data_IF_815343338202
#
_entry.id   IF_815343338202
#
_cell.length_a   1.000
_cell.length_b   1.000
_cell.length_c   1.000
_cell.angle_alpha   90.00
_cell.angle_beta   90.00
_cell.angle_gamma   90.00
#
_symmetry.space_group_name_H-M   'P 1'
#
loop_
_entity.id
_entity.type
_entity.pdbx_description
1 polymer ?
#
# COMPACT_ATOMS: atom_id res chain seq x y z
N UNK A 1 -6.83 21.74 17.32
CA UNK A 1 -7.67 22.92 16.24
C UNK A 1 -7.23 23.88 15.44
N UNK A 2 -6.48 24.69 15.91
CA UNK A 2 -5.30 25.84 15.25
C UNK A 2 -5.04 25.06 13.78
N UNK A 3 -4.56 24.14 13.34
CA UNK A 3 -4.28 23.43 12.38
C UNK A 3 -5.11 23.15 11.50
N UNK A 4 -6.31 22.65 11.58
CA UNK A 4 -7.71 22.60 11.00
C UNK A 4 -8.13 24.08 10.49
N UNK A 5 -8.56 25.31 11.60
CA UNK A 5 -8.69 26.25 10.94
C UNK A 5 -8.01 27.01 9.90
N UNK A 6 -6.71 26.83 10.26
CA UNK A 6 -5.71 27.26 9.32
C UNK A 6 -5.79 26.66 7.88
N UNK A 7 -6.30 25.39 7.76
CA UNK A 7 -6.67 24.65 6.27
C UNK A 7 -7.75 24.96 6.00
N UNK A 8 -8.63 25.41 6.32
CA UNK A 8 -10.16 25.75 5.88
C UNK A 8 -11.13 24.89 6.49
N UNK A 9 -10.54 24.12 7.18
CA UNK A 9 -11.07 22.94 7.47
C UNK A 9 -12.31 23.28 9.14
N UNK A 10 -13.57 23.68 9.34
CA UNK A 10 -14.21 23.47 10.29
C UNK A 10 -14.13 22.40 11.23
N UNK A 11 -13.64 22.77 12.62
CA UNK A 11 -13.28 21.51 13.70
C UNK A 11 -14.44 21.37 14.19
N UNK A 12 -15.78 22.33 14.56
CA UNK A 12 -17.01 21.58 14.80
C UNK A 12 -17.57 20.38 14.00
N UNK A 13 -16.95 20.29 12.96
CA UNK A 13 -17.56 19.37 11.99
C UNK A 13 -16.34 17.93 12.26
N UNK A 14 -15.65 18.10 12.95
CA UNK A 14 -14.18 16.91 13.01
C UNK A 14 -14.54 16.31 14.61
N UNK A 15 -15.01 17.34 15.41
CA UNK A 15 -14.69 16.27 16.76
C UNK A 15 -16.55 17.53 17.23
N UNK A 16 -17.04 16.28 17.41
CA UNK A 16 -18.24 16.12 18.60
C UNK A 16 -18.31 15.73 19.83
N UNK A 17 -18.80 16.66 21.06
CA UNK A 17 -18.84 16.22 22.21
C UNK A 17 -20.59 15.59 21.94
N UNK A 18 -19.98 14.15 23.07
CA UNK A 18 -21.09 13.36 23.07
C UNK A 18 -20.85 13.06 24.48
N UNK A 19 -21.65 12.41 25.15
CA UNK A 19 -21.76 12.09 26.83
C UNK A 19 -22.12 10.74 26.87
N UNK A 20 -21.43 10.05 27.63
CA UNK A 20 -21.45 8.43 27.88
C UNK A 20 -21.38 8.48 29.21
N UNK A 21 -22.71 7.96 30.14
CA UNK A 21 -23.04 7.75 31.49
C UNK A 21 -21.94 6.07 31.50
N UNK A 22 -20.56 6.55 32.70
CA UNK A 22 -19.55 5.55 32.88
C UNK A 22 -20.10 4.68 34.54
N UNK A 23 -20.34 3.49 34.65
CA UNK A 23 -20.42 3.18 35.87
C UNK A 23 -19.74 3.11 36.60
N UNK A 24 -19.47 3.90 37.57
CA UNK A 24 -18.39 4.03 38.91
C UNK A 24 -18.73 2.95 40.34
N UNK A 25 -18.06 2.31 40.56
CA UNK A 25 -18.01 1.02 41.35
C UNK A 25 -19.15 1.74 42.81
N UNK A 26 -20.01 0.62 43.05
CA UNK A 26 -21.00 0.72 43.62
C UNK A 26 -22.62 0.98 42.56
N UNK A 27 -22.60 0.85 41.86
CA UNK A 27 -23.46 1.31 40.83
C UNK A 27 -23.84 2.66 40.52
N UNK A 28 -23.09 3.42 40.99
CA UNK A 28 -23.25 5.03 40.53
C UNK A 28 -23.00 5.39 39.06
N UNK A 29 -23.77 5.64 38.23
CA UNK A 29 -22.95 6.73 37.22
C UNK A 29 -22.65 7.62 36.98
N UNK A 30 -21.29 7.95 36.51
CA UNK A 30 -20.96 9.37 36.29
C UNK A 30 -20.64 9.80 34.88
N UNK A 31 -21.56 11.11 34.46
CA UNK A 31 -21.12 11.04 33.05
C UNK A 31 -19.97 11.54 32.63
N UNK A 32 -19.28 10.83 31.63
CA UNK A 32 -17.76 11.08 31.04
C UNK A 32 -18.15 11.76 30.04
N UNK A 33 -17.26 12.53 29.31
CA UNK A 33 -16.98 13.01 28.39
C UNK A 33 -16.73 11.90 27.29
N UNK A 34 -17.28 12.28 26.23
CA UNK A 34 -17.01 11.26 25.01
C UNK A 34 -17.06 11.94 23.86
N UNK A 35 -16.14 11.66 22.82
CA UNK A 35 -16.22 12.42 21.06
C UNK A 35 -16.44 11.20 20.21
N UNK A 36 -16.94 11.73 19.19
CA UNK A 36 -17.14 11.39 17.53
C UNK A 36 -16.00 12.14 17.07
N UNK A 37 -15.14 11.27 16.28
CA UNK A 37 -13.82 11.56 16.02
C UNK A 37 -14.23 11.39 14.27
N UNK A 38 -14.20 12.18 13.36
CA UNK A 38 -13.83 11.90 12.20
C UNK A 38 -12.69 11.26 11.92
N UNK A 39 -12.51 10.51 10.45
CA UNK A 39 -11.18 10.02 10.68
C UNK A 39 -9.89 11.21 10.13
N UNK A 40 -10.07 12.27 9.79
CA UNK A 40 -9.50 13.21 9.73
C UNK A 40 -9.09 13.66 10.85
N UNK A 41 -9.41 13.96 12.30
CA UNK A 41 -9.19 14.06 13.54
C UNK A 41 -8.45 13.01 14.32
N UNK A 42 -8.59 11.94 14.20
CA UNK A 42 -7.98 10.70 14.07
C UNK A 42 -6.62 10.48 14.01
N UNK A 43 -6.50 10.48 12.58
CA UNK A 43 -4.95 11.08 11.92
C UNK A 43 -4.43 12.09 12.87
N UNK A 44 -4.92 13.17 12.74
CA UNK A 44 -4.38 14.20 13.43
C UNK A 44 -3.96 13.98 14.84
N UNK A 45 -4.87 13.50 15.69
CA UNK A 45 -4.29 12.88 17.17
C UNK A 45 -3.07 12.30 17.05
N UNK A 46 -3.41 11.07 16.04
CA UNK A 46 -2.21 10.11 16.32
C UNK A 46 -1.00 10.74 15.89
N UNK A 47 -1.06 11.65 14.79
CA UNK A 47 -0.01 12.37 14.27
C UNK A 47 1.17 13.37 15.03
N UNK A 48 -0.10 13.98 15.90
CA UNK A 48 0.86 15.16 17.46
C UNK A 48 0.42 14.26 18.88
N UNK A 49 0.34 12.72 18.84
CA UNK A 49 -0.10 12.46 20.26
C UNK A 49 1.53 12.33 20.80
N UNK A 50 1.60 11.95 22.07
CA UNK A 50 2.93 11.33 22.59
C UNK A 50 3.39 9.96 21.84
N UNK A 51 4.68 10.24 21.68
CA UNK A 51 4.88 8.80 20.86
C UNK A 51 5.63 8.03 22.02
N UNK A 52 5.43 7.95 23.40
CA UNK A 52 5.83 6.85 24.32
C UNK A 52 4.37 6.09 24.81
N UNK A 53 3.02 6.53 24.14
CA UNK A 53 2.05 5.06 23.77
C UNK A 53 2.34 4.36 22.36
N UNK A 54 2.42 3.20 22.81
CA UNK A 54 2.68 2.22 21.88
C UNK A 54 1.20 2.22 20.76
N UNK A 55 0.11 2.96 20.49
CA UNK A 55 -0.85 2.81 19.66
C UNK A 55 0.00 4.14 19.09
N UNK A 56 0.15 5.16 19.68
CA UNK A 56 0.40 6.24 19.02
C UNK A 56 1.95 6.16 17.79
N UNK A 57 2.91 5.56 18.73
CA UNK A 57 3.92 5.20 18.26
C UNK A 57 3.74 4.09 16.63
N UNK A 58 2.52 3.46 16.61
CA UNK A 58 2.52 2.73 15.78
C UNK A 58 2.08 3.05 14.51
N UNK A 59 0.87 4.45 15.23
CA UNK A 59 0.05 5.22 13.55
C UNK A 59 1.20 5.78 12.59
N UNK A 60 2.10 6.58 14.03
CA UNK A 60 3.03 7.53 13.60
C UNK A 60 3.87 6.37 12.52
N UNK A 61 4.55 5.57 13.05
CA UNK A 61 5.33 4.98 12.20
C UNK A 61 4.40 4.39 10.62
N UNK A 62 3.29 4.09 10.88
CA UNK A 62 2.46 3.63 9.46
C UNK A 62 2.79 4.80 9.03
N UNK A 63 2.49 6.46 9.06
CA UNK A 63 1.98 7.57 8.60
C UNK A 63 3.30 7.79 7.66
N UNK A 64 4.21 7.36 8.19
CA UNK A 64 5.50 7.24 7.79
C UNK A 64 5.96 6.50 6.55
N UNK A 65 5.94 5.29 6.88
CA UNK A 65 5.66 4.37 5.39
C UNK A 65 4.94 4.83 4.48
N UNK A 66 3.71 5.27 5.37
CA UNK A 66 2.73 5.78 4.06
C UNK A 66 2.84 6.63 2.88
N UNK A 67 3.20 7.52 3.83
CA UNK A 67 4.14 9.07 3.41
C UNK A 67 5.06 8.85 2.10
N UNK A 68 6.18 8.02 2.62
CA UNK A 68 7.12 7.38 2.20
C UNK A 68 6.92 6.91 1.07
N UNK A 69 5.42 5.89 0.55
CA UNK A 69 5.50 4.92 -0.70
C UNK A 69 5.05 6.35 -1.10
N UNK A 70 4.17 7.27 -0.81
CA UNK A 70 3.27 7.62 -1.64
C UNK A 70 4.59 8.72 -2.37
N UNK A 71 5.57 9.54 -1.85
CA UNK A 71 6.51 9.79 -2.31
C UNK A 71 7.13 9.61 -3.77
N UNK A 72 7.63 8.34 -3.44
CA UNK A 72 8.08 7.40 -4.17
C UNK A 72 7.38 7.13 -5.41
N UNK A 73 5.66 6.98 -4.71
CA UNK A 73 5.03 7.57 -6.45
C UNK A 73 4.97 8.68 -7.44
N UNK A 74 5.18 9.16 -6.54
CA UNK A 74 5.33 10.57 -7.09
C UNK A 74 6.13 10.89 -7.88
N UNK A 75 7.94 10.79 -7.01
CA UNK A 75 9.15 10.70 -7.78
C UNK A 75 9.27 9.53 -9.05
N UNK A 76 8.46 8.67 -9.61
CA UNK A 76 8.63 7.60 -10.56
C UNK A 76 8.54 8.69 -11.96
N UNK A 77 9.52 8.63 -12.89
CA UNK A 77 9.50 8.73 -14.46
C UNK A 77 8.51 7.80 -15.19
N UNK A 78 8.35 8.79 -16.14
CA UNK A 78 6.62 8.17 -17.35
C UNK A 78 7.46 6.44 -17.58
N UNK A 79 8.92 6.19 -17.33
CA UNK A 79 9.50 4.91 -18.11
C UNK A 79 9.16 4.21 -16.62
N UNK A 80 9.87 4.49 -15.24
CA UNK A 80 8.92 3.87 -14.26
C UNK A 80 7.51 3.52 -14.36
N UNK A 81 6.60 4.28 -14.07
CA UNK A 81 5.21 4.48 -14.23
C UNK A 81 4.77 3.32 -15.04
N UNK A 82 5.43 3.37 -16.14
CA UNK A 82 5.04 2.56 -17.28
C UNK A 82 5.51 0.98 -17.30
N UNK A 83 6.75 0.44 -16.88
CA UNK A 83 7.10 -0.33 -16.10
C UNK A 83 6.59 -0.90 -15.16
N UNK A 84 6.08 -0.20 -14.00
CA UNK A 84 4.27 -1.09 -12.61
C UNK A 84 3.89 -1.08 -13.55
N UNK A 85 3.39 -0.27 -14.40
CA UNK A 85 1.81 -0.73 -14.88
C UNK A 85 1.75 -2.03 -15.75
N UNK A 86 3.04 -2.08 -16.48
CA UNK A 86 3.35 -3.78 -17.23
C UNK A 86 3.57 -4.68 -16.11
N UNK A 87 3.51 -4.58 -14.56
CA UNK A 87 4.19 -5.63 -14.14
C UNK A 87 2.89 -5.89 -13.45
N UNK A 88 1.43 -4.50 -13.57
CA UNK A 88 0.57 -4.79 -12.65
C UNK A 88 -0.55 -5.56 -13.72
N UNK A 89 -0.90 -5.39 -14.95
CA UNK A 89 -0.88 -5.95 -16.21
C UNK A 89 -0.56 -7.53 -16.53
N UNK A 90 0.39 -7.99 -15.95
CA UNK A 90 1.12 -9.41 -15.94
C UNK A 90 0.16 -9.75 -14.88
N UNK A 91 0.46 -9.32 -13.38
CA UNK A 91 -0.50 -9.89 -12.32
C UNK A 91 -1.43 -10.06 -12.82
N UNK A 92 -2.45 -9.06 -12.67
CA UNK A 92 -3.94 -9.01 -13.57
C UNK A 92 -4.17 -9.98 -14.33
N UNK A 93 -3.65 -10.30 -15.21
CA UNK A 93 -3.58 -11.37 -16.31
C UNK A 93 -3.62 -12.79 -15.77
N UNK A 94 -2.42 -13.36 -14.26
CA UNK A 94 -2.12 -14.30 -14.62
C UNK A 94 -3.86 -14.44 -12.52
N UNK A 95 -4.33 -13.46 -12.47
CA UNK A 95 -5.52 -13.38 -11.45
C UNK A 95 -6.55 -13.88 -12.28
N UNK A 96 -6.77 -12.96 -13.26
CA UNK A 96 -8.17 -13.63 -14.06
C UNK A 96 -7.98 -14.78 -14.40
N UNK A 97 -6.80 -15.28 -15.10
CA UNK A 97 -6.39 -16.90 -15.63
C UNK A 97 -6.33 -17.81 -14.61
N UNK A 98 -6.43 -17.73 -13.34
CA UNK A 98 -6.43 -18.39 -12.53
C UNK A 98 -7.76 -18.63 -11.86
N UNK A 99 -8.55 -17.55 -11.98
CA UNK A 99 -9.95 -17.04 -11.53
C UNK A 99 -10.81 -18.17 -11.87
N UNK A 100 -10.51 -17.74 -13.64
CA UNK A 100 -11.71 -18.30 -14.74
C UNK A 100 -11.29 -20.09 -14.51
N UNK A 101 -9.72 -20.31 -14.56
CA UNK A 101 -9.76 -21.95 -13.87
C UNK A 101 -10.50 -22.51 -13.29
N UNK A 102 -10.61 -21.88 -11.98
CA UNK A 102 -10.98 -22.08 -10.72
C UNK A 102 -12.64 -22.15 -11.04
N UNK A 103 -13.04 -21.09 -11.87
CA UNK A 103 -14.68 -21.19 -12.21
C UNK A 103 -15.12 -22.31 -13.23
N UNK A 104 -13.78 -23.06 -14.03
CA UNK A 104 -14.43 -24.04 -14.65
C UNK A 104 -13.88 -24.06 -15.88
N UNK A 105 -13.01 -22.92 -16.42
CA UNK A 105 -12.81 -22.91 -17.95
C UNK A 105 -11.17 -23.85 -17.92
N UNK A 106 -11.25 -24.69 -19.07
CA UNK A 106 -10.38 -25.72 -19.36
C UNK A 106 -8.63 -25.17 -19.83
N UNK A 107 -8.05 -25.16 -19.25
CA UNK A 107 -6.58 -24.88 -20.51
C UNK A 107 -6.32 -24.46 -21.45
N UNK A 108 -6.89 -25.64 -22.27
CA UNK A 108 -7.21 -25.54 -23.53
C UNK A 108 -8.40 -24.10 -24.09
N UNK A 109 -9.29 -23.67 -22.89
CA UNK A 109 -9.85 -22.68 -23.41
C UNK A 109 -9.31 -21.35 -23.42
N UNK A 110 -8.34 -21.25 -22.09
CA UNK A 110 -7.56 -19.79 -22.17
C UNK A 110 -7.72 -18.94 -23.45
N UNK A 111 -6.49 -19.53 -24.41
CA UNK A 111 -6.66 -18.49 -25.24
C UNK A 111 -7.87 -17.93 -25.96
N UNK A 112 -8.64 -18.45 -26.35
CA UNK A 112 -10.15 -18.12 -26.54
C UNK A 112 -11.08 -17.02 -25.76
N UNK A 113 -10.78 -17.29 -24.49
CA UNK A 113 -11.28 -16.21 -23.26
C UNK A 113 -10.37 -15.17 -23.09
N UNK A 114 -9.28 -15.07 -23.38
CA UNK A 114 -8.11 -14.45 -23.70
C UNK A 114 -8.75 -13.04 -24.68
N UNK A 115 -8.76 -14.07 -25.84
CA UNK A 115 -9.11 -13.35 -27.14
C UNK A 115 -10.52 -12.66 -27.25
N UNK A 116 -11.89 -13.34 -26.51
CA UNK A 116 -12.75 -12.53 -26.39
C UNK A 116 -13.07 -11.03 -25.26
N UNK A 117 -11.91 -11.00 -24.47
CA UNK A 117 -11.14 -9.67 -23.90
C UNK A 117 -11.07 -8.84 -24.83
N UNK A 118 -9.92 -9.27 -25.69
CA UNK A 118 -9.93 -8.14 -26.72
C UNK A 118 -10.80 -7.79 -28.17
N UNK A 119 -11.74 -8.52 -28.28
CA UNK A 119 -13.07 -8.57 -28.90
C UNK A 119 -14.17 -7.60 -28.17
N UNK A 120 -13.65 -7.78 -26.86
CA UNK A 120 -15.03 -6.60 -26.25
C UNK A 120 -14.88 -4.97 -26.10
N UNK A 121 -12.67 -5.27 -25.43
CA UNK A 121 -12.02 -4.09 -25.39
C UNK A 121 -11.80 -3.34 -26.59
N UNK A 122 -11.19 -4.16 -27.52
CA UNK A 122 -10.64 -3.66 -28.96
C UNK A 122 -12.11 -3.54 -30.25
N UNK A 123 -13.13 -4.31 -29.97
CA UNK A 123 -13.49 -4.41 -30.76
C UNK A 123 -13.09 -5.87 -32.54
N UNK A 124 -12.01 -6.23 -32.35
CA UNK A 124 -11.54 -6.78 -32.79
C UNK A 124 -10.58 -8.06 -32.25
N UNK A 125 -10.31 -8.99 -33.05
CA UNK A 125 -9.35 -10.15 -32.53
C UNK A 125 -7.98 -9.72 -31.73
N UNK A 126 -7.51 -10.73 -30.91
CA UNK A 126 -5.69 -10.25 -30.71
C UNK A 126 -4.87 -9.85 -31.78
N UNK A 127 -5.17 -10.85 -32.55
CA UNK A 127 -4.41 -10.87 -34.32
C UNK A 127 -4.43 -9.47 -34.92
N UNK A 128 -5.99 -8.98 -34.96
CA UNK A 128 -6.28 -7.65 -36.04
C UNK A 128 -5.55 -6.76 -34.96
N UNK A 129 -5.58 -6.56 -33.79
CA UNK A 129 -4.76 -5.59 -33.32
C UNK A 129 -3.39 -5.58 -33.10
N UNK A 130 -2.94 -6.54 -33.29
CA UNK A 130 -1.23 -6.67 -33.37
C UNK A 130 -0.96 -6.28 -34.82
N UNK A 131 -1.67 -6.50 -36.11
CA UNK A 131 -1.72 -5.98 -37.33
C UNK A 131 -2.05 -4.77 -37.15
N UNK A 132 -2.98 -4.24 -37.06
CA UNK A 132 -3.51 -2.69 -37.21
C UNK A 132 -2.13 -2.12 -36.54
N UNK A 133 -1.75 -2.31 -35.04
CA UNK A 133 -0.79 -1.65 -34.58
C UNK A 133 1.16 -2.35 -35.36
N UNK A 134 1.27 -2.51 -35.92
CA UNK A 134 2.40 -3.37 -37.17
C UNK A 134 3.40 -4.14 -36.12
N UNK A 135 2.51 -4.84 -34.85
CA UNK A 135 3.41 -5.53 -34.37
C UNK A 135 3.65 -7.44 -34.74
N UNK A 136 4.65 -7.78 -34.78
CA UNK A 136 4.12 -9.69 -35.02
C UNK A 136 3.38 -10.32 -34.66
N UNK A 137 2.84 -11.19 -34.53
CA UNK A 137 2.02 -12.21 -34.48
C UNK A 137 2.17 -12.65 -32.87
N UNK A 138 3.05 -13.42 -32.87
CA UNK A 138 4.42 -13.68 -31.18
C UNK A 138 5.02 -12.37 -30.54
N UNK A 139 4.49 -10.98 -30.53
CA UNK A 139 4.89 -10.28 -29.84
C UNK A 139 4.03 -9.96 -29.00
N UNK A 140 4.05 -9.50 -27.41
CA UNK A 140 3.36 -9.19 -26.74
C UNK A 140 2.52 -8.12 -26.83
N UNK A 141 1.60 -7.52 -27.01
CA UNK A 141 0.93 -6.36 -27.39
C UNK A 141 0.75 -5.91 -26.14
N UNK A 142 1.14 -6.18 -24.73
CA UNK A 142 1.26 -5.31 -23.59
C UNK A 142 2.43 -4.51 -23.21
N UNK A 143 4.08 -5.29 -24.21
CA UNK A 143 5.06 -4.28 -23.77
C UNK A 143 5.19 -3.30 -25.03
N UNK A 144 4.44 -3.01 -25.68
CA UNK A 144 4.61 -2.39 -26.76
C UNK A 144 3.38 -1.00 -26.18
N UNK A 145 2.17 -1.26 -25.74
CA UNK A 145 1.31 -0.53 -24.20
C UNK A 145 1.77 0.95 -24.07
N UNK A 146 1.53 2.01 -24.30
CA UNK A 146 1.11 3.10 -23.61
C UNK A 146 0.37 2.95 -22.20
N UNK A 147 0.87 4.05 -20.98
CA UNK A 147 -0.28 3.88 -19.77
C UNK A 147 -1.04 3.89 -19.86
N UNK A 148 -1.84 4.71 -20.42
CA UNK A 148 -3.70 4.39 -20.26
C UNK A 148 -4.21 3.02 -21.31
N UNK A 149 -3.39 2.86 -22.41
CA UNK A 149 -4.00 1.19 -22.56
C UNK A 149 -3.39 -0.10 -21.44
N UNK A 150 -2.25 0.37 -21.09
CA UNK A 150 -2.03 -1.15 -20.05
C UNK A 150 -3.32 -0.51 -18.53
N UNK A 151 -3.46 0.92 -18.49
CA UNK A 151 -4.34 1.12 -16.99
C UNK A 151 -5.72 0.23 -17.60
N UNK A 152 -6.47 0.79 -19.00
CA UNK A 152 -7.51 0.17 -19.55
C UNK A 152 -7.44 -1.49 -19.16
N UNK A 153 -6.33 -2.21 -19.69
CA UNK A 153 -6.50 -3.59 -19.61
C UNK A 153 -6.45 -4.38 -18.59
N UNK A 154 -5.65 -3.85 -17.77
CA UNK A 154 -5.18 -3.98 -16.04
C UNK A 154 -7.18 -3.75 -15.30
N UNK A 155 -7.22 -2.95 -15.23
CA UNK A 155 -8.70 -2.27 -15.00
C UNK A 155 -9.59 -3.41 -15.30
N UNK A 156 -9.97 -3.85 -16.47
CA UNK A 156 -10.76 -4.97 -17.44
C UNK A 156 -10.62 -6.19 -16.37
N UNK A 157 -8.89 -6.56 -16.58
CA UNK A 157 -9.24 -7.80 -15.88
C UNK A 157 -9.41 -7.87 -14.71
N UNK A 158 -8.78 -7.12 -13.45
CA UNK A 158 -9.49 -6.94 -12.15
C UNK A 158 -11.12 -6.87 -11.86
N UNK A 159 -11.50 -6.22 -12.89
CA UNK A 159 -12.86 -6.10 -12.70
C UNK A 159 -13.65 -7.47 -12.99
N UNK A 160 -12.97 -8.10 -14.56
CA UNK A 160 -13.43 -9.58 -14.89
C UNK A 160 -13.42 -10.65 -13.58
N UNK A 161 -12.03 -10.64 -12.66
CA UNK A 161 -11.88 -11.35 -12.00
C UNK A 161 -12.90 -11.42 -11.05
N UNK A 162 -12.90 -10.17 -10.23
CA UNK A 162 -13.68 -9.40 -9.44
C UNK A 162 -15.03 -10.48 -9.44
N UNK A 163 -15.66 -9.81 -10.64
CA UNK A 163 -16.97 -9.88 -10.78
C UNK A 163 -17.16 -11.98 -11.24
N UNK A 164 -16.38 -12.57 -12.20
CA UNK A 164 -16.39 -13.96 -11.88
C UNK A 164 -16.36 -14.69 -10.32
N UNK A 165 -16.14 -14.02 -9.40
CA UNK A 165 -15.63 -14.65 -8.38
C UNK A 165 -17.09 -14.30 -7.55
N UNK A 166 -17.34 -12.58 -7.63
CA UNK A 166 -18.94 -12.21 -6.81
C UNK A 166 -19.77 -12.49 -7.49
N UNK A 167 -20.13 -12.79 -8.91
CA UNK A 167 -21.26 -13.24 -9.19
C UNK A 167 -21.62 -15.65 -9.41
N UNK A 168 -20.52 -15.98 -9.08
CA UNK A 168 -19.97 -16.98 -9.05
C UNK A 168 -20.08 -17.81 -10.34
N UNK A 169 -19.43 -17.10 -11.46
CA UNK A 169 -19.71 -17.33 -12.72
C UNK A 169 -19.28 -18.71 -13.12
N UNK A 170 -19.97 -20.15 -13.78
CA UNK A 170 -19.47 -21.05 -14.27
C UNK A 170 -19.54 -21.38 -15.67
N UNK A 171 -18.74 -22.44 -15.97
CA UNK A 171 -18.71 -22.51 -17.04
C UNK A 171 -18.19 -22.36 -18.75
N UNK A 172 -17.15 -22.69 -19.25
CA UNK A 172 -16.81 -22.07 -20.56
C UNK A 172 -17.34 -20.73 -21.44
N UNK A 173 -18.72 -21.02 -21.78
CA UNK A 173 -19.46 -20.28 -22.53
C UNK A 173 -19.67 -18.78 -21.78
N UNK A 174 -20.20 -19.23 -20.02
CA UNK A 174 -20.70 -18.11 -19.48
C UNK A 174 -19.45 -17.01 -18.94
N UNK A 175 -18.34 -17.70 -18.78
CA UNK A 175 -16.65 -17.14 -18.49
C UNK A 175 -16.55 -16.29 -20.01
N UNK A 176 -16.27 -17.30 -20.98
CA UNK A 176 -16.04 -15.85 -21.96
C UNK A 176 -16.82 -14.99 -22.53
N UNK A 177 -18.04 -15.19 -22.60
CA UNK A 177 -19.33 -14.36 -22.69
C UNK A 177 -19.27 -13.37 -22.04
N UNK A 178 -19.35 -13.25 -20.63
CA UNK A 178 -18.93 -12.23 -19.40
C UNK A 178 -17.51 -11.78 -19.92
N UNK A 179 -16.58 -12.17 -19.75
CA UNK A 179 -15.35 -11.29 -19.95
C UNK A 179 -15.03 -10.68 -21.40
N UNK A 180 -15.97 -10.65 -22.44
CA UNK A 180 -16.35 -10.04 -23.65
C UNK A 180 -17.06 -8.96 -23.51
N UNK A 181 -18.42 -8.97 -22.17
CA UNK A 181 -19.09 -8.02 -21.82
C UNK A 181 -18.37 -7.14 -20.85
N UNK A 182 -18.14 -7.44 -20.23
CA UNK A 182 -16.95 -6.31 -19.56
C UNK A 182 -16.08 -5.68 -20.12
N UNK A 183 -14.95 -6.15 -20.76
CA UNK A 183 -14.37 -5.77 -21.28
C UNK A 183 -15.22 -4.51 -22.78
N UNK A 184 -16.22 -5.24 -23.32
CA UNK A 184 -16.72 -3.77 -24.02
C UNK A 184 -17.37 -2.66 -22.99
N UNK A 185 -17.87 -3.13 -22.11
CA UNK A 185 -18.34 -1.84 -21.04
C UNK A 185 -17.55 -1.04 -20.35
N UNK A 186 -15.67 -1.43 -20.19
CA UNK A 186 -15.06 -0.28 -20.32
C UNK A 186 -14.38 0.14 -21.85
N UNK A 187 -14.48 -0.60 -22.96
CA UNK A 187 -14.38 0.27 -23.94
C UNK A 187 -15.84 1.32 -24.57
N UNK A 188 -17.01 0.89 -23.50
CA UNK A 188 -18.07 2.10 -23.27
C UNK A 188 -17.93 3.40 -22.50
N UNK A 189 -17.26 3.18 -21.85
CA UNK A 189 -16.52 3.89 -20.58
C UNK A 189 -15.41 5.08 -21.36
N UNK A 190 -14.77 4.07 -21.86
CA UNK A 190 -13.75 5.02 -22.54
C UNK A 190 -14.33 5.73 -23.65
N UNK A 191 -15.30 5.26 -24.47
CA UNK A 191 -16.21 6.36 -25.57
C UNK A 191 -16.62 7.41 -24.81
N UNK A 192 -17.35 6.86 -24.01
CA UNK A 192 -18.53 8.11 -23.05
C UNK A 192 -17.87 9.60 -22.52
N UNK A 193 -16.63 9.21 -21.65
CA UNK A 193 -15.69 9.93 -21.24
C UNK A 193 -14.55 10.59 -22.56
N UNK A 194 -14.52 10.27 -24.06
CA UNK A 194 -13.85 11.45 -25.05
C UNK A 194 -12.76 10.68 -24.96
N UNK A 195 -12.48 9.23 -24.63
CA UNK A 195 -10.58 9.20 -24.40
C UNK A 195 -10.76 8.37 -25.86
N UNK A 196 -8.98 8.66 -26.30
CA UNK A 196 -8.50 7.91 -27.33
C UNK A 196 -8.72 6.68 -27.09
N UNK A 197 -9.38 5.73 -28.37
CA UNK A 197 -9.88 4.25 -28.25
C UNK A 197 -8.48 3.39 -28.26
N UNK A 198 -8.24 2.16 -27.70
CA UNK A 198 -7.23 1.61 -27.35
C UNK A 198 -6.99 0.94 -28.65
N UNK A 199 -7.35 0.69 -29.71
CA UNK A 199 -6.66 0.05 -31.00
C UNK A 199 -6.46 1.27 -31.65
N UNK A 200 -6.62 2.83 -31.04
CA UNK A 200 -6.00 4.27 -32.27
C UNK A 200 -4.35 4.93 -31.18
N UNK A 201 -4.50 4.15 -30.13
CA UNK A 201 -3.21 4.78 -29.37
C UNK A 201 -2.03 4.23 -29.67
N UNK A 202 -1.46 5.26 -29.38
CA UNK A 202 0.15 4.93 -30.17
C UNK A 202 1.36 3.74 -29.93
N UNK A 203 1.93 2.96 -30.95
CA UNK A 203 2.22 1.75 -30.22
C UNK A 203 3.64 2.42 -29.86
N UNK A 204 3.72 2.25 -28.52
CA UNK A 204 5.28 2.19 -27.36
C UNK A 204 6.64 1.70 -27.68
N UNK A 205 7.69 2.50 -27.78
CA UNK A 205 9.06 1.42 -27.48
C UNK A 205 8.83 0.00 -27.04
N UNK A 206 9.45 -0.84 -27.01
CA UNK A 206 9.74 -2.16 -26.37
C UNK A 206 9.72 -2.04 -25.12
N UNK A 207 9.19 -2.72 -24.16
CA UNK A 207 9.43 -2.45 -22.54
C UNK A 207 10.39 -2.87 -21.55
N UNK A 208 11.54 -3.55 -22.93
CA UNK A 208 12.91 -4.36 -22.42
C UNK A 208 13.75 -3.07 -22.65
N UNK A 209 13.49 -2.31 -23.64
CA UNK A 209 14.51 -0.81 -23.84
C UNK A 209 14.11 -0.02 -22.59
N UNK A 210 12.80 0.25 -22.49
CA UNK A 210 12.26 1.00 -21.48
C UNK A 210 13.65 0.58 -19.83
N UNK A 211 13.14 -1.02 -19.24
CA UNK A 211 13.69 -1.58 -18.60
C UNK A 211 15.72 -1.55 -19.06
N UNK A 212 15.80 -1.35 -19.54
CA UNK A 212 17.68 -1.51 -20.09
C UNK A 212 17.52 0.21 -19.65
N UNK A 213 17.11 1.16 -20.04
CA UNK A 213 17.35 2.22 -19.90
C UNK A 213 17.00 2.88 -18.29
N UNK A 214 16.23 2.18 -17.89
CA UNK A 214 16.29 2.60 -16.32
C UNK A 214 16.99 1.91 -15.45
N UNK A 215 17.30 0.51 -16.27
CA UNK A 215 18.64 -0.05 -14.93
C UNK A 215 20.21 0.74 -15.58
N UNK A 216 20.32 1.08 -16.33
CA UNK A 216 21.57 2.15 -16.69
C UNK A 216 21.41 3.50 -15.68
N UNK A 217 20.26 3.89 -16.09
CA UNK A 217 20.28 5.23 -15.26
C UNK A 217 20.50 5.13 -13.71
N UNK A 218 19.94 3.92 -13.39
CA UNK A 218 20.02 3.43 -11.76
C UNK A 218 21.24 3.59 -11.72
N UNK A 219 22.28 2.21 -12.30
CA UNK A 219 23.44 2.05 -12.13
C UNK A 219 24.69 3.40 -12.20
N UNK A 220 24.33 4.42 -12.86
CA UNK A 220 25.15 5.76 -13.43
C UNK A 220 24.61 6.74 -12.20
N UNK A 221 23.41 6.55 -11.32
CA UNK A 221 23.11 7.47 -9.83
C UNK A 221 24.00 6.66 -9.25
N UNK A 222 23.88 4.91 -8.67
CA UNK A 222 24.58 4.49 -7.83
C UNK A 222 26.24 5.12 -7.87
N UNK A 223 27.19 4.65 -9.05
CA UNK A 223 27.92 5.34 -9.77
C UNK A 223 28.62 6.62 -9.19
N UNK A 224 27.66 7.72 -9.44
CA UNK A 224 27.91 9.29 -8.92
C UNK A 224 27.52 9.33 -7.66
N UNK A 225 27.08 8.62 -6.73
CA UNK A 225 26.78 8.69 -5.00
C UNK A 225 28.07 9.03 -4.38
N UNK A 226 29.24 7.45 -4.70
CA UNK A 226 30.31 7.88 -3.68
C UNK A 226 31.50 9.04 -4.82
N UNK A 227 31.48 9.37 -6.00
CA UNK A 227 32.20 10.42 -6.59
C UNK A 227 31.70 11.91 -5.54
N UNK A 228 30.43 12.15 -4.82
CA UNK A 228 30.00 13.37 -4.33
C UNK A 228 31.13 13.27 -3.01
N UNK A 229 30.78 11.75 -1.88
CA UNK A 229 31.64 11.86 -0.64
C UNK A 229 32.85 11.95 -0.91
N UNK A 230 33.61 11.58 -1.97
CA UNK A 230 35.18 12.15 -2.03
C UNK A 230 35.60 13.01 -2.53
N UNK A 231 34.72 14.18 -2.91
CA UNK A 231 35.02 15.67 -3.02
C UNK A 231 34.48 16.33 -1.46
N UNK A 232 33.79 16.03 -0.59
CA UNK A 232 32.93 16.45 0.74
C UNK A 232 34.16 15.92 1.82
N UNK A 233 34.66 14.75 1.24
CA UNK A 233 35.95 13.91 2.59
C UNK A 233 37.40 14.19 2.43
N UNK A 234 37.35 14.80 1.09
CA UNK A 234 39.06 15.16 0.46
C UNK A 234 40.02 15.53 1.12
N UNK A 235 39.95 16.08 2.85
CA UNK A 235 40.79 16.81 3.72
C UNK A 235 40.86 15.86 5.03
N UNK A 236 40.56 15.07 5.55
CA UNK A 236 40.60 14.22 6.62
C UNK A 236 41.22 12.90 5.80
N UNK A 237 42.46 12.66 5.77
CA UNK A 237 43.41 11.88 6.02
C UNK A 237 43.69 10.76 7.06
N UNK A 238 43.21 9.42 6.82
CA UNK A 238 43.12 8.20 8.04
C UNK A 238 44.19 8.41 8.67
N UNK A 239 44.91 7.60 9.71
CA UNK A 239 44.25 6.11 10.09
C UNK A 239 43.38 5.53 11.15
N UNK A 240 42.84 4.87 11.20
CA UNK A 240 42.77 4.08 12.35
C UNK A 240 41.84 2.58 11.90
N UNK A 241 43.07 1.80 11.12
CA UNK A 241 42.04 0.53 10.84
C UNK A 241 43.35 -0.44 11.16
N UNK A 242 43.40 -1.28 12.62
CA UNK A 242 43.96 -2.61 12.52
C UNK A 242 43.19 -3.48 13.97
N UNK A 243 42.67 -4.51 13.58
CA UNK A 243 41.91 -5.34 14.81
C UNK A 243 40.80 -5.56 15.13
N UNK A 244 39.85 -5.91 15.54
CA UNK A 244 39.83 -7.71 15.97
C UNK A 244 38.37 -7.85 15.10
N UNK A 245 38.13 -8.90 14.45
CA UNK A 245 38.29 -9.97 14.46
C UNK A 245 37.15 -11.02 15.20
N UNK A 246 35.87 -11.31 14.34
CA UNK A 246 35.09 -12.01 14.58
C UNK A 246 33.74 -12.35 13.52
N UNK A 247 33.86 -13.79 13.28
CA UNK A 247 32.43 -14.37 12.57
C UNK A 247 31.49 -13.92 11.67
N UNK A 248 31.45 -14.41 10.63
CA UNK A 248 30.01 -14.64 10.11
C UNK A 248 29.44 -15.28 10.95
N UNK A 249 28.09 -14.41 11.32
CA UNK A 249 26.79 -15.22 11.04
C UNK A 249 26.00 -15.38 10.20
N UNK A 250 26.13 -16.90 10.09
CA UNK A 250 25.04 -17.29 9.25
C UNK A 250 23.50 -17.27 9.39
N UNK A 251 22.99 -16.48 8.96
CA UNK A 251 21.21 -16.60 8.95
C UNK A 251 20.49 -18.02 8.90
N UNK A 252 20.01 -18.05 9.82
CA UNK A 252 19.92 -19.37 10.63
C UNK A 252 17.93 -19.79 10.05
N UNK A 253 18.16 -20.45 9.12
CA UNK A 253 16.93 -21.17 8.91
C UNK A 253 15.63 -21.54 9.74
N UNK A 254 14.61 -20.83 8.82
CA UNK A 254 13.45 -20.44 9.49
C UNK A 254 12.77 -22.14 9.53
N UNK A 255 11.63 -21.75 10.79
CA UNK A 255 11.35 -23.40 11.75
C UNK A 255 9.86 -23.06 11.55
N UNK A 256 9.02 -23.82 11.06
CA UNK A 256 7.73 -24.25 10.73
C UNK A 256 6.81 -24.64 11.78
N UNK A 257 5.90 -23.94 12.66
CA UNK A 257 5.47 -24.55 13.30
C UNK A 257 3.62 -23.62 13.39
N UNK A 258 2.45 -24.76 12.80
CA UNK A 258 1.06 -24.19 12.78
C UNK A 258 0.75 -23.35 12.62
N UNK A 259 1.33 -22.48 10.86
CA UNK A 259 0.38 -21.18 10.46
C UNK A 259 0.58 -19.97 10.76
N UNK A 260 1.15 -19.92 11.79
CA UNK A 260 1.92 -18.41 11.81
C UNK A 260 3.22 -18.00 11.54
N UNK A 261 3.93 -17.03 10.89
CA UNK A 261 5.07 -16.65 10.34
C UNK A 261 5.10 -15.25 11.62
N UNK A 262 6.51 -15.78 12.10
CA UNK A 262 7.12 -14.58 13.17
C UNK A 262 8.46 -14.13 12.55
N UNK A 263 8.52 -12.74 13.10
CA UNK A 263 10.22 -12.16 12.58
C UNK A 263 10.54 -11.81 13.94
N UNK A 264 10.98 -11.65 14.63
CA UNK A 264 11.96 -11.24 15.57
C UNK A 264 13.17 -9.87 15.29
N UNK A 265 12.83 -8.90 15.68
CA UNK A 265 13.87 -7.92 15.82
C UNK A 265 13.65 -7.23 17.08
N UNK A 266 15.08 -7.50 18.29
CA UNK A 266 14.93 -6.35 19.23
C UNK A 266 14.16 -6.49 19.95
N UNK A 267 13.65 -7.26 20.73
CA UNK A 267 12.80 -7.93 22.19
C UNK A 267 11.05 -7.32 21.42
N UNK A 268 10.87 -6.89 20.70
CA UNK A 268 9.59 -5.98 20.60
C UNK A 268 8.64 -7.78 20.02
N UNK A 269 7.65 -8.15 19.85
CA UNK A 269 7.02 -8.74 19.22
C UNK A 269 5.70 -8.40 18.47
N UNK A 270 6.01 -7.74 17.39
CA UNK A 270 4.77 -6.75 16.65
C UNK A 270 4.09 -8.06 15.75
N UNK A 271 2.66 -8.27 15.82
CA UNK A 271 2.05 -9.24 14.59
C UNK A 271 1.94 -8.36 13.56
N UNK A 272 2.45 -9.22 11.97
CA UNK A 272 2.39 -8.76 11.10
C UNK A 272 1.41 -10.07 10.39
N UNK A 273 0.20 -9.26 9.16
CA UNK A 273 -0.24 -9.77 8.63
C UNK A 273 -1.79 -9.69 8.68
N UNK A 274 -2.17 -9.51 7.01
CA UNK A 274 -3.84 -9.84 6.66
C UNK A 274 -4.54 -9.01 6.13
N UNK A 275 -4.56 -8.47 5.40
CA UNK A 275 -5.60 -7.20 4.67
C UNK A 275 -5.20 -6.82 3.65
N UNK A 276 -5.92 -7.05 2.53
CA UNK A 276 -6.12 -5.93 1.04
C UNK A 276 -5.44 -5.09 1.38
N UNK A 277 -4.60 -4.69 -0.04
CA UNK A 277 -4.03 -3.61 -0.47
C UNK A 277 -5.04 -2.37 -0.27
N UNK A 278 -6.59 -2.58 -0.78
CA UNK A 278 -7.55 -1.17 -0.95
C UNK A 278 -8.18 -1.67 0.51
N UNK A 279 -8.16 -2.41 1.55
CA UNK A 279 -8.87 -2.24 2.76
C UNK A 279 -8.02 -1.42 4.07
N UNK A 280 -7.91 0.44 3.29
CA UNK A 280 -7.27 0.98 4.44
C UNK A 280 -8.07 1.16 5.53
N UNK A 281 -9.14 0.20 6.09
CA UNK A 281 -9.95 0.53 7.35
C UNK A 281 -9.69 -0.60 8.82
N UNK A 282 -8.60 -1.34 8.43
CA UNK A 282 -8.16 -2.30 9.72
C UNK A 282 -7.77 -1.37 11.13
N UNK A 283 -7.63 -0.10 10.62
CA UNK A 283 -6.87 1.11 11.82
C UNK A 283 -8.02 1.58 12.40
N UNK A 284 -9.28 2.15 12.13
CA UNK A 284 -10.17 2.83 12.43
C UNK A 284 -10.80 1.81 13.56
N UNK A 285 -11.03 0.18 13.14
CA UNK A 285 -11.70 -0.76 14.29
C UNK A 285 -10.20 -0.89 14.85
N UNK A 286 -9.39 -0.76 15.15
CA UNK A 286 -8.45 -1.00 15.86
C UNK A 286 -7.89 -0.16 17.12
N UNK A 287 -8.06 1.05 16.20
CA UNK A 287 -7.89 2.28 17.45
C UNK A 287 -9.46 2.58 17.93
N UNK A 288 -10.18 2.55 17.29
CA UNK A 288 -11.61 3.03 17.85
C UNK A 288 -11.58 1.74 18.77
N UNK A 289 -11.23 0.84 18.91
CA UNK A 289 -11.56 -0.86 19.44
C UNK A 289 -10.25 -0.64 20.41
N UNK A 290 -8.80 -0.67 20.22
CA UNK A 290 -8.11 -0.55 21.37
C UNK A 290 -8.67 0.64 22.51
N UNK A 291 -9.44 1.92 22.20
CA UNK A 291 -9.63 2.54 22.69
C UNK A 291 -10.92 1.86 23.87
N UNK A 292 -11.56 0.91 23.28
CA UNK A 292 -13.00 1.18 23.74
C UNK A 292 -12.65 -0.32 24.65
N UNK A 293 -11.14 -0.65 24.31
CA UNK A 293 -10.91 -2.66 24.79
C UNK A 293 -10.46 -2.29 26.30
N UNK A 294 -9.49 -1.13 26.67
CA UNK A 294 -8.85 -0.87 27.74
C UNK A 294 -9.49 -0.93 28.97
N UNK A 295 -10.63 -0.62 28.50
CA UNK A 295 -11.80 -0.05 29.73
C UNK A 295 -12.10 -1.05 30.65
N UNK A 296 -12.01 -2.12 30.60
CA UNK A 296 -12.41 -3.27 31.66
C UNK A 296 -10.70 -3.65 32.36
N UNK A 297 -10.82 -2.84 33.27
CA UNK A 297 -9.76 -3.89 34.82
C UNK A 297 -8.58 -2.46 34.71
N UNK A 298 -8.64 -1.93 35.79
CA UNK A 298 -7.77 -1.35 36.65
C UNK A 298 -8.19 -0.58 37.83
N UNK A 299 -8.21 -0.65 39.35
CA UNK A 299 -8.63 -0.07 40.21
C UNK A 299 -7.81 1.45 41.03
N UNK A 300 -7.87 2.48 41.52
CA UNK A 300 -6.52 2.89 41.83
C UNK A 300 -7.09 2.76 43.23
N UNK A 301 -5.50 2.27 43.97
CA UNK A 301 -4.90 2.35 45.47
C UNK A 301 -4.36 3.67 45.62
N UNK A 302 -4.73 3.88 47.01
CA UNK A 302 -4.59 5.15 47.66
C UNK A 302 -3.10 5.49 48.30
N UNK A 303 -2.35 6.66 48.55
CA UNK A 303 -1.32 6.84 48.49
C UNK A 303 -1.06 7.02 50.37
N UNK A 304 0.23 6.72 50.52
CA UNK A 304 0.75 7.27 51.98
C UNK A 304 1.46 8.95 52.60
N UNK A 305 0.90 9.69 53.39
CA UNK A 305 1.85 10.97 53.59
C UNK A 305 2.30 10.59 54.69
N UNK A 306 3.46 11.81 54.82
CA UNK A 306 4.11 12.24 56.50
C UNK A 306 5.47 12.13 56.18
N UNK A 307 6.44 12.29 56.80
CA UNK A 307 7.04 13.96 57.00
C UNK A 307 8.57 14.17 57.98
N UNK A 308 8.93 15.06 57.45
CA UNK A 308 10.49 15.38 57.59
C UNK A 308 11.64 14.98 57.18
N UNK A 309 12.95 15.41 56.79
CA UNK A 309 13.42 16.67 56.98
C UNK A 309 14.63 16.99 56.34
N UNK A 310 15.10 18.19 56.47
CA UNK A 310 16.00 19.16 55.88
C UNK A 310 17.35 18.56 55.59
N UNK A 311 18.36 18.83 54.94
CA UNK A 311 19.35 19.52 54.82
C UNK A 311 19.67 19.80 53.78
N UNK A 312 20.51 21.13 53.17
CA UNK A 312 20.72 21.73 52.12
C UNK A 312 22.16 22.12 52.41
N UNK A 313 22.61 22.46 51.12
CA UNK A 313 23.62 23.18 50.77
C UNK A 313 23.67 23.43 49.38
N UNK A 314 23.69 24.78 49.37
CA UNK A 314 24.45 25.84 48.15
C UNK A 314 25.69 26.36 48.30
N UNK A 315 26.49 26.50 47.06
CA UNK A 315 27.32 27.20 47.19
C UNK A 315 27.67 26.76 45.93
N UNK A 316 28.54 27.73 44.47
CA UNK A 316 28.10 28.97 44.53
C UNK A 316 29.01 29.44 43.13
N UNK A 317 29.08 30.40 42.72
CA UNK A 317 29.36 30.99 40.98
C UNK A 317 30.87 31.03 41.10
N UNK A 318 31.25 30.01 40.35
CA UNK A 318 32.50 30.56 39.16
C UNK A 318 33.05 29.48 38.44
#
# INVERSE_FOLDING_TARGET
MRFLTANGIDPSHQVVLTHKLMEVGGGAQKRGDDYFLTRGACRLIAMNGDPSKPEIAGAQAYFVVQTHRMEQEDALSADEKRLQLRERVKTAFRVVSGVAQGAGLSSKKQPLFHDARYQGLYGMSRRDVLAKKGLQQDDNPFDHAGPLELSANEFQMNVAADVIQKEGIKGEYNLISKDKAIAHDVRQTMRNSGATMPENLPTAEPIKDVAKRLRQHRKLAAKALPALSSCLLGDLGAPLWRHIGGALLSALRAKRLRGRVFAVVNHVVGFIAGGNAHDADGIADNVGGALLAFRSGWHPGRPPRSQYSVLGCRSRTR
#
